data_IF_618881366417
#
_entry.id   IF_618881366417
#
_cell.length_a   1.000
_cell.length_b   1.000
_cell.length_c   1.000
_cell.angle_alpha   90.00
_cell.angle_beta   90.00
_cell.angle_gamma   90.00
#
_symmetry.space_group_name_H-M   'P 1'
#
loop_
_entity.id
_entity.type
_entity.pdbx_description
1 polymer ?
#
# COMPACT_ATOMS: atom_id res chain seq x y z
N UNK A 1 20.45 3.55 -1.87
CA UNK A 1 20.69 3.79 -0.25
C UNK A 1 22.00 4.92 -0.38
N UNK A 2 22.29 5.41 0.67
CA UNK A 2 23.77 6.08 0.94
C UNK A 2 24.42 5.12 1.87
N UNK A 3 25.81 5.38 1.54
CA UNK A 3 26.48 4.47 2.57
C UNK A 3 26.22 4.59 3.78
N UNK A 4 26.14 6.15 4.53
CA UNK A 4 25.55 6.34 5.73
C UNK A 4 24.45 5.51 6.27
N UNK A 5 23.56 4.81 5.48
CA UNK A 5 22.08 4.51 5.74
C UNK A 5 21.99 2.64 6.02
N UNK A 6 23.15 2.47 5.26
CA UNK A 6 23.17 1.14 5.33
C UNK A 6 23.74 0.49 6.80
N UNK A 7 22.79 -0.37 7.05
CA UNK A 7 23.28 -1.32 8.25
C UNK A 7 24.07 -2.41 7.61
N UNK A 8 25.15 -2.72 9.02
CA UNK A 8 26.11 -4.04 8.61
C UNK A 8 25.79 -4.96 8.77
N UNK A 9 25.38 -5.54 7.55
CA UNK A 9 25.08 -7.50 7.58
C UNK A 9 25.77 -8.37 7.39
N UNK A 10 27.29 -8.39 7.57
CA UNK A 10 28.05 -9.13 6.59
C UNK A 10 29.23 -9.94 7.43
N UNK A 11 29.27 -9.15 8.94
CA UNK A 11 30.09 -9.77 9.89
C UNK A 11 29.47 -9.23 11.66
N UNK A 12 29.39 -9.96 12.71
CA UNK A 12 29.42 -9.72 13.85
C UNK A 12 30.60 -8.07 14.06
N UNK A 13 30.11 -7.21 15.23
CA UNK A 13 28.52 -6.68 15.48
C UNK A 13 27.77 -6.05 14.23
N UNK A 14 26.57 -6.33 14.09
CA UNK A 14 25.80 -6.08 13.54
C UNK A 14 25.66 -4.38 13.10
N UNK A 15 26.01 -3.82 14.33
CA UNK A 15 25.56 -2.46 15.06
C UNK A 15 23.94 -2.28 15.85
N UNK A 16 23.57 -1.78 16.46
CA UNK A 16 22.57 -0.97 16.66
C UNK A 16 21.20 -0.98 16.64
N UNK A 17 21.08 -2.16 15.93
CA UNK A 17 19.74 -2.30 15.20
C UNK A 17 18.63 -3.19 15.16
N UNK A 18 16.95 -3.43 15.20
CA UNK A 18 16.61 -4.71 14.82
C UNK A 18 16.10 -4.25 13.64
N UNK A 19 16.03 -6.02 12.85
CA UNK A 19 15.51 -6.37 11.79
C UNK A 19 14.64 -6.01 11.56
N UNK A 20 13.65 -6.23 12.08
CA UNK A 20 11.80 -6.89 12.43
C UNK A 20 11.37 -6.78 13.86
N UNK A 21 10.23 -5.91 13.41
CA UNK A 21 9.73 -5.57 15.02
C UNK A 21 8.54 -6.93 14.85
N UNK A 22 7.48 -7.27 14.56
CA UNK A 22 6.27 -8.35 15.02
C UNK A 22 6.70 -8.95 13.85
N UNK A 23 7.13 -10.51 14.00
CA UNK A 23 6.81 -11.61 13.23
C UNK A 23 5.95 -12.65 13.72
N UNK A 24 5.13 -13.18 12.99
CA UNK A 24 4.02 -14.13 13.22
C UNK A 24 3.52 -15.32 11.96
N UNK A 25 3.07 -16.60 11.91
CA UNK A 25 2.99 -17.45 11.41
C UNK A 25 1.95 -18.22 11.86
N UNK A 26 0.63 -18.66 10.72
CA UNK A 26 -0.43 -19.60 11.47
C UNK A 26 -0.90 -19.46 12.70
N UNK A 27 -1.03 -17.68 12.97
CA UNK A 27 -1.21 -17.62 14.13
C UNK A 27 -3.26 -17.00 14.35
N UNK A 28 -3.86 -17.09 15.57
CA UNK A 28 -5.48 -17.27 15.49
C UNK A 28 -5.73 -16.49 16.42
N UNK A 29 -6.65 -15.32 16.34
CA UNK A 29 -7.13 -14.76 17.69
C UNK A 29 -6.22 -13.79 17.99
N UNK A 30 -5.99 -12.66 17.57
CA UNK A 30 -4.83 -12.13 18.25
C UNK A 30 -5.01 -10.81 17.54
N UNK A 31 -5.14 -9.42 19.11
CA UNK A 31 -5.21 -8.17 18.87
C UNK A 31 -4.16 -7.30 19.11
N UNK A 32 -4.24 -6.77 18.38
CA UNK A 32 -2.47 -5.92 18.79
C UNK A 32 -3.26 -4.21 19.21
N UNK A 33 -2.96 -3.66 20.30
CA UNK A 33 -3.55 -2.32 20.37
C UNK A 33 -2.35 -1.64 20.67
N UNK A 34 -2.66 -0.40 20.63
CA UNK A 34 -1.76 0.86 21.34
C UNK A 34 0.63 0.49 21.47
N UNK A 35 -0.07 0.55 20.12
CA UNK A 35 1.59 0.28 19.46
C UNK A 35 2.21 1.46 18.37
N UNK A 36 3.40 1.32 18.97
CA UNK A 36 4.60 2.48 17.90
C UNK A 36 5.60 1.22 17.58
N UNK A 37 5.70 1.14 16.38
CA UNK A 37 6.13 0.20 15.50
C UNK A 37 7.38 0.41 14.70
N UNK A 38 8.17 1.34 15.07
CA UNK A 38 9.14 2.01 13.95
C UNK A 38 10.52 2.00 14.44
N UNK A 39 11.12 2.35 12.98
CA UNK A 39 12.92 2.63 12.93
C UNK A 39 13.31 1.39 12.69
N UNK A 40 12.58 0.31 12.00
CA UNK A 40 13.39 -0.88 11.93
C UNK A 40 14.50 -1.12 10.61
N UNK A 41 15.50 -1.66 10.90
CA UNK A 41 16.28 -1.56 9.80
C UNK A 41 15.55 -2.60 8.39
N UNK A 42 14.43 -3.28 8.46
CA UNK A 42 14.00 -3.87 7.58
C UNK A 42 12.17 -4.02 7.92
N UNK A 43 11.70 -4.99 8.46
CA UNK A 43 10.01 -4.81 8.17
C UNK A 43 9.31 -4.40 9.71
N UNK A 44 7.70 -3.35 9.28
CA UNK A 44 7.85 -3.79 10.70
C UNK A 44 7.03 -4.51 11.47
N UNK A 45 5.97 -5.15 10.29
CA UNK A 45 5.61 -6.64 10.61
C UNK A 45 5.92 -7.23 9.67
N UNK A 46 6.23 -9.20 10.08
CA UNK A 46 6.30 -10.40 9.02
C UNK A 46 5.41 -10.88 9.49
N UNK A 47 3.96 -10.93 8.93
CA UNK A 47 2.93 -11.85 9.18
C UNK A 47 1.94 -12.07 8.42
N UNK A 48 1.94 -13.58 8.12
CA UNK A 48 0.58 -14.31 7.16
C UNK A 48 0.38 -15.71 7.44
N UNK A 49 -0.50 -16.27 6.83
CA UNK A 49 -1.06 -17.24 7.47
C UNK A 49 -2.21 -17.17 8.87
N UNK A 50 -2.46 -15.81 8.73
CA UNK A 50 -3.62 -15.14 9.65
C UNK A 50 -4.85 -15.37 10.07
N UNK A 51 -5.91 -15.89 10.83
CA UNK A 51 -6.92 -15.93 11.41
C UNK A 51 -7.44 -15.00 12.48
N UNK A 52 -8.44 -14.60 12.18
CA UNK A 52 -8.93 -13.11 13.28
C UNK A 52 -8.17 -12.53 13.85
N UNK A 53 -7.61 -11.36 12.61
CA UNK A 53 -6.67 -10.45 13.65
C UNK A 53 -7.23 -9.05 14.02
N UNK A 54 -7.09 -8.42 14.87
CA UNK A 54 -7.70 -7.15 14.88
C UNK A 54 -6.40 -6.04 15.75
N UNK A 55 -5.90 -5.33 14.53
CA UNK A 55 -4.82 -3.76 15.05
C UNK A 55 -5.51 -2.92 14.90
N UNK A 56 -4.87 -2.01 16.31
CA UNK A 56 -5.96 -1.53 16.79
C UNK A 56 -5.33 0.06 17.47
N UNK A 57 -5.10 1.14 16.91
CA UNK A 57 -4.34 2.38 16.79
C UNK A 57 -3.01 1.92 17.01
N UNK A 58 -2.60 1.40 16.03
CA UNK A 58 -1.16 1.20 15.87
C UNK A 58 -0.84 1.74 14.76
N UNK A 59 0.70 2.40 15.04
CA UNK A 59 1.91 3.10 14.24
C UNK A 59 2.75 2.31 13.44
N UNK A 60 2.82 1.74 12.73
CA UNK A 60 3.82 1.13 11.57
C UNK A 60 4.53 2.16 10.28
N UNK A 61 5.65 2.53 11.11
CA UNK A 61 6.40 4.12 10.57
C UNK A 61 7.99 3.94 9.92
N UNK A 62 8.55 4.61 9.22
CA UNK A 62 9.83 5.02 8.93
C UNK A 62 10.50 3.40 8.97
N UNK A 63 10.09 2.18 8.73
CA UNK A 63 10.54 1.19 8.88
C UNK A 63 11.53 1.04 7.17
N UNK A 64 12.82 0.28 7.36
CA UNK A 64 13.66 1.03 6.05
C UNK A 64 12.76 -0.30 4.81
N UNK A 65 12.12 -1.12 5.08
CA UNK A 65 11.51 -1.55 3.91
C UNK A 65 10.00 -1.64 3.80
N UNK A 66 9.11 -2.50 4.42
CA UNK A 66 7.82 -2.74 4.40
C UNK A 66 7.22 -2.45 5.38
N UNK A 67 6.45 -1.82 5.62
CA UNK A 67 5.75 -1.84 7.17
C UNK A 67 5.12 -3.10 7.30
N UNK A 68 4.23 -3.66 6.54
CA UNK A 68 3.81 -4.73 6.57
C UNK A 68 4.06 -6.09 5.50
N UNK A 69 4.58 -6.84 5.55
CA UNK A 69 5.04 -7.86 4.79
C UNK A 69 4.44 -9.36 5.18
N UNK A 70 3.51 -9.29 3.98
CA UNK A 70 2.41 -10.69 4.50
C UNK A 70 3.11 -11.70 3.59
N UNK A 71 4.00 -11.93 2.79
CA UNK A 71 4.92 -12.45 2.06
C UNK A 71 5.87 -13.56 3.16
N UNK A 72 5.73 -14.76 3.61
CA UNK A 72 5.95 -15.49 4.65
C UNK A 72 6.25 -16.65 4.18
N UNK A 73 6.22 -16.91 2.66
CA UNK A 73 6.67 -18.12 1.92
C UNK A 73 5.21 -19.31 2.00
N UNK A 74 5.20 -20.26 2.01
CA UNK A 74 4.11 -21.38 1.74
C UNK A 74 3.01 -21.00 2.83
N UNK A 75 2.92 -20.40 3.90
CA UNK A 75 1.58 -20.19 4.47
C UNK A 75 1.28 -18.67 4.68
N UNK A 76 1.86 -18.18 3.96
CA UNK A 76 1.17 -16.40 4.00
C UNK A 76 -0.30 -16.43 3.97
N UNK A 77 -1.26 -17.34 3.34
CA UNK A 77 -2.56 -16.67 3.14
C UNK A 77 -3.70 -16.62 3.96
N UNK A 78 -4.23 -15.61 4.49
CA UNK A 78 -5.25 -15.06 5.57
C UNK A 78 -6.22 -15.42 5.34
N UNK A 79 -7.06 -15.90 6.48
CA UNK A 79 -8.37 -16.12 6.43
C UNK A 79 -9.06 -15.55 7.93
N UNK A 80 -10.41 -15.17 7.80
CA UNK A 80 -11.41 -14.71 8.64
C UNK A 80 -11.14 -13.68 8.53
N UNK A 81 -11.61 -12.64 10.12
CA UNK A 81 -11.40 -11.11 9.93
C UNK A 81 -9.80 -10.84 10.26
N UNK A 82 -9.52 -9.94 9.33
CA UNK A 82 -8.11 -9.10 9.22
C UNK A 82 -8.86 -7.95 9.40
N UNK A 83 -8.52 -7.06 11.05
CA UNK A 83 -9.21 -6.01 10.98
C UNK A 83 -8.11 -4.69 11.10
N UNK A 84 -7.76 -3.69 10.66
CA UNK A 84 -7.34 -2.61 10.88
C UNK A 84 -8.05 -1.25 10.98
N UNK A 85 -8.19 -0.81 12.58
CA UNK A 85 -8.75 0.31 12.74
C UNK A 85 -7.80 1.85 13.37
N UNK A 86 -7.94 2.41 13.19
CA UNK A 86 -7.08 3.93 13.78
C UNK A 86 -6.12 3.41 13.43
N UNK A 87 -4.96 2.89 12.56
CA UNK A 87 -3.66 2.13 12.27
C UNK A 87 -3.03 3.78 11.11
N UNK A 88 -2.13 4.00 11.54
CA UNK A 88 -0.70 5.12 10.27
C UNK A 88 0.16 3.91 10.13
N UNK A 89 -0.25 4.00 9.08
CA UNK A 89 1.18 3.01 8.11
C UNK A 89 1.93 4.08 7.14
N UNK A 90 3.01 4.31 7.42
CA UNK A 90 3.86 5.53 7.04
C UNK A 90 5.55 5.51 7.25
N UNK A 91 5.76 6.31 6.15
CA UNK A 91 7.43 6.38 5.75
C UNK A 91 8.07 4.80 5.38
N UNK A 92 7.18 3.89 4.99
CA UNK A 92 8.00 2.63 5.34
C UNK A 92 8.72 2.60 3.68
N UNK A 93 10.01 2.14 3.87
CA UNK A 93 11.30 2.44 2.55
C UNK A 93 12.07 3.58 3.21
N UNK A 94 11.98 4.20 4.20
CA UNK A 94 13.17 5.13 4.54
C UNK A 94 13.73 4.57 6.16
N UNK A 95 14.90 5.17 6.13
CA UNK A 95 14.93 4.99 8.09
C UNK A 95 14.66 6.24 8.28
N UNK A 96 14.88 5.91 10.01
CA UNK A 96 14.54 6.96 10.68
C UNK A 96 15.41 7.90 11.79
N UNK A 97 15.35 9.12 12.07
CA UNK A 97 16.45 9.76 12.83
C UNK A 97 15.77 8.97 14.46
N UNK A 98 16.84 9.89 14.90
CA UNK A 98 17.03 9.56 16.54
C UNK A 98 15.15 11.08 16.94
N UNK A 99 15.31 11.95 15.91
CA UNK A 99 14.30 12.50 16.20
C UNK A 99 12.85 12.36 15.53
N UNK A 100 12.44 11.00 15.08
CA UNK A 100 11.60 10.76 14.24
C UNK A 100 11.04 10.81 12.93
N UNK A 101 12.11 11.95 12.52
CA UNK A 101 11.90 12.32 11.08
C UNK A 101 12.66 10.81 10.56
N UNK A 102 11.72 10.69 9.22
CA UNK A 102 12.29 9.84 7.95
C UNK A 102 13.16 10.61 7.55
N UNK A 103 14.15 9.69 6.59
CA UNK A 103 15.15 10.17 6.31
C UNK A 103 15.78 8.87 5.37
N UNK A 104 16.59 9.35 4.31
CA UNK A 104 17.62 8.47 3.50
C UNK A 104 16.35 7.13 3.09
N UNK A 105 15.28 7.73 2.37
CA UNK A 105 14.01 6.98 1.57
C UNK A 105 14.89 6.06 0.12
N UNK A 106 14.56 4.99 0.45
CA UNK A 106 14.57 3.96 -1.01
C UNK A 106 13.83 3.53 -1.59
N UNK A 107 13.94 2.53 -2.69
CA UNK A 107 12.83 1.74 -3.51
C UNK A 107 13.02 0.83 -3.77
N UNK A 108 12.52 0.08 -5.01
CA UNK A 108 12.66 -0.63 -5.92
C UNK A 108 14.27 -0.84 -6.54
N UNK A 109 14.60 0.62 -7.35
CA UNK A 109 15.26 0.47 -8.22
C UNK A 109 16.85 0.65 -7.50
N UNK A 110 16.34 0.82 -5.84
CA UNK A 110 18.06 0.77 -5.13
C UNK A 110 17.99 -0.58 -4.37
N UNK A 111 16.85 -1.63 -4.43
CA UNK A 111 16.73 -3.00 -4.26
C UNK A 111 16.04 -3.05 -2.53
N UNK A 112 15.31 -2.01 -2.15
CA UNK A 112 13.74 -1.74 -1.35
C UNK A 112 12.55 -2.67 -1.71
N UNK A 113 11.75 -2.46 -0.73
CA UNK A 113 10.33 -2.22 -1.34
C UNK A 113 9.57 -2.17 -0.20
N UNK A 114 9.51 -0.90 -0.02
CA UNK A 114 8.65 -0.15 0.92
C UNK A 114 6.79 0.10 0.54
N UNK A 115 6.38 -0.98 0.43
CA UNK A 115 5.00 -0.87 0.82
C UNK A 115 4.26 -0.80 2.44
N UNK A 116 3.68 0.08 2.53
CA UNK A 116 2.98 0.24 3.55
C UNK A 116 2.59 -1.07 4.48
N UNK A 117 1.70 -1.87 3.52
CA UNK A 117 1.08 -2.95 3.85
C UNK A 117 0.80 -3.80 2.39
N UNK A 118 2.29 -4.96 2.65
CA UNK A 118 1.61 -5.86 1.05
C UNK A 118 1.38 -7.38 1.49
N UNK A 119 1.17 -8.27 1.02
CA UNK A 119 0.72 -9.42 1.30
C UNK A 119 1.08 -10.22 -0.04
N UNK A 120 1.33 -11.52 -0.01
CA UNK A 120 1.01 -12.55 -0.71
C UNK A 120 -0.63 -13.64 -1.32
N UNK A 121 -0.30 -13.89 -2.08
CA UNK A 121 -1.85 -14.70 -2.01
C UNK A 121 -2.31 -14.78 -0.99
N UNK A 122 -3.43 -14.33 -0.99
CA UNK A 122 -3.97 -14.38 0.63
C UNK A 122 -5.84 -13.91 0.22
N UNK A 123 -6.66 -14.27 1.17
CA UNK A 123 -8.02 -14.62 1.44
C UNK A 123 -8.34 -13.93 2.82
N UNK A 124 -9.38 -13.97 3.18
CA UNK A 124 -10.29 -13.51 4.36
C UNK A 124 -10.75 -12.41 3.84
N UNK A 125 -11.61 -11.59 4.95
CA UNK A 125 -12.34 -10.75 5.45
C UNK A 125 -11.73 -9.24 6.33
N UNK A 126 -10.92 -8.50 4.96
CA UNK A 126 -9.87 -7.62 5.50
C UNK A 126 -11.23 -5.96 5.56
N UNK A 127 -11.00 -5.58 6.60
CA UNK A 127 -11.65 -4.43 7.02
C UNK A 127 -10.42 -3.13 7.33
N UNK A 128 -9.81 -2.36 6.55
CA UNK A 128 -9.41 -0.87 6.76
C UNK A 128 -10.04 0.23 7.05
N UNK A 129 -9.92 0.79 8.24
CA UNK A 129 -10.78 1.84 8.85
C UNK A 129 -9.99 2.55 9.70
N UNK A 130 -10.58 4.19 9.73
CA UNK A 130 -10.14 5.10 10.26
C UNK A 130 -8.54 5.28 10.44
N UNK A 131 -8.28 4.92 9.10
CA UNK A 131 -6.42 5.19 9.18
C UNK A 131 -5.69 5.65 7.92
N UNK A 132 -4.55 6.31 8.64
CA UNK A 132 -3.53 7.21 7.76
C UNK A 132 -2.61 6.65 7.05
N UNK A 133 -2.55 6.46 5.35
CA UNK A 133 -1.71 5.30 5.00
C UNK A 133 -0.79 6.47 3.95
N UNK A 134 0.07 7.06 4.62
CA UNK A 134 0.93 7.84 3.72
C UNK A 134 2.28 7.75 3.63
N UNK A 135 3.05 8.24 2.60
CA UNK A 135 4.67 8.97 2.00
C UNK A 135 5.17 7.28 2.19
N UNK A 136 4.63 6.32 1.92
CA UNK A 136 5.10 4.81 1.63
C UNK A 136 6.40 4.78 0.15
N UNK A 137 7.84 4.47 -0.11
CA UNK A 137 8.27 4.46 -0.88
C UNK A 137 8.22 3.92 -2.27
N UNK A 138 7.18 3.14 -2.02
CA UNK A 138 5.93 2.26 -2.97
C UNK A 138 4.95 1.98 -2.21
N UNK A 139 4.02 1.24 -2.48
CA UNK A 139 2.66 0.91 -2.29
C UNK A 139 1.83 1.70 -1.04
N UNK A 140 0.70 2.14 -1.09
CA UNK A 140 0.20 2.36 0.59
C UNK A 140 -0.22 0.97 1.24
N UNK A 141 -1.46 0.87 0.91
CA UNK A 141 -2.21 -0.70 0.82
C UNK A 141 -2.00 -1.49 -0.17
N UNK A 142 -1.26 -2.48 -0.18
CA UNK A 142 -1.37 -3.60 -1.60
C UNK A 142 -1.67 -5.03 -1.18
N UNK A 143 -3.40 -4.87 -1.64
CA UNK A 143 -4.08 -6.26 -1.62
C UNK A 143 -4.71 -6.42 -2.63
N UNK A 144 -3.61 -6.43 -3.68
CA UNK A 144 -3.85 -6.92 -5.00
C UNK A 144 -3.35 -8.14 -5.65
N UNK A 145 -3.49 -9.07 -4.24
CA UNK A 145 -3.27 -10.46 -4.05
C UNK A 145 -4.17 -11.09 -3.37
N UNK A 146 -5.64 -10.59 -3.20
CA UNK A 146 -6.48 -11.52 -2.64
C UNK A 146 -6.66 -12.28 -3.65
N UNK A 147 -7.82 -13.73 -2.89
CA UNK A 147 -7.52 -14.95 -3.88
C UNK A 147 -8.91 -14.42 -4.76
N UNK A 148 -10.05 -13.41 -5.15
CA UNK A 148 -11.00 -13.21 -5.86
C UNK A 148 -11.70 -14.13 -5.36
N UNK A 149 -12.05 -14.80 -4.73
CA UNK A 149 -13.06 -15.84 -4.19
C UNK A 149 -14.44 -15.09 -3.15
N UNK A 150 -15.53 -15.53 -3.41
CA UNK A 150 -16.56 -15.19 -2.81
C UNK A 150 -16.69 -15.28 -1.12
N UNK A 151 -15.67 -15.96 -1.09
CA UNK A 151 -15.78 -15.61 0.69
C UNK A 151 -14.37 -14.43 1.09
N UNK A 152 -13.88 -13.81 0.00
CA UNK A 152 -12.59 -12.62 0.30
C UNK A 152 -13.36 -11.59 0.10
N UNK A 153 -12.87 -10.39 0.63
CA UNK A 153 -13.50 -9.02 0.88
C UNK A 153 -12.31 -8.18 1.50
N UNK A 154 -12.57 -7.15 0.53
CA UNK A 154 -11.82 -5.74 1.09
C UNK A 154 -12.43 -4.87 1.99
N UNK A 155 -12.69 -4.26 2.55
CA UNK A 155 -13.42 -2.72 2.82
C UNK A 155 -12.36 -1.79 3.22
N UNK A 156 -12.31 -0.49 2.67
CA UNK A 156 -11.46 0.59 2.97
C UNK A 156 -12.48 1.46 3.44
N UNK A 157 -12.84 2.44 4.68
CA UNK A 157 -13.99 3.03 4.65
C UNK A 157 -13.22 4.42 5.86
N UNK A 158 -13.01 5.48 5.21
CA UNK A 158 -12.60 6.76 6.33
C UNK A 158 -11.51 6.89 6.55
N UNK A 159 -10.52 6.34 5.31
CA UNK A 159 -9.00 6.45 5.51
C UNK A 159 -8.78 7.49 4.43
N UNK A 160 -7.48 8.23 5.10
CA UNK A 160 -6.49 9.35 4.42
C UNK A 160 -5.61 8.10 3.51
N UNK A 161 -5.25 8.35 2.26
CA UNK A 161 -4.16 7.74 1.88
C UNK A 161 -3.62 8.75 0.53
N UNK A 162 -2.47 8.77 1.40
CA UNK A 162 -1.38 10.27 0.37
C UNK A 162 -0.03 9.84 -0.01
N UNK A 163 -0.29 10.40 -0.75
CA UNK A 163 1.56 11.02 -1.30
C UNK A 163 3.06 9.31 -1.04
N UNK A 164 2.18 8.08 -1.36
CA UNK A 164 2.95 7.01 -1.90
C UNK A 164 3.55 7.05 -3.11
N UNK A 165 4.87 6.41 -2.77
CA UNK A 165 5.22 6.74 -4.38
C UNK A 165 4.67 5.82 -5.34
N UNK A 166 3.88 4.68 -5.29
CA UNK A 166 3.21 3.93 -5.97
C UNK A 166 1.42 4.48 -5.96
N UNK A 167 0.96 3.28 -5.97
CA UNK A 167 -0.78 3.56 -5.52
C UNK A 167 -0.94 3.56 -4.41
N UNK A 168 -2.17 4.25 -3.90
CA UNK A 168 -2.27 4.53 -2.69
C UNK A 168 -3.43 3.33 -1.98
N UNK A 169 -4.13 3.03 -2.86
CA UNK A 169 -5.17 1.23 -2.19
C UNK A 169 -4.93 0.67 -3.46
N UNK A 170 -4.40 -0.68 -3.73
CA UNK A 170 -4.41 -1.60 -4.17
C UNK A 170 -5.51 -2.67 -3.68
N UNK A 171 -6.28 -3.21 -4.41
CA UNK A 171 -7.53 -4.19 -4.09
C UNK A 171 -7.76 -5.29 -4.93
N UNK A 172 -8.19 -6.55 -4.83
CA UNK A 172 -8.69 -7.68 -5.83
C UNK A 172 -9.67 -8.61 -5.46
N UNK A 173 -10.84 -8.60 -6.27
CA UNK A 173 -11.94 -9.15 -6.15
C UNK A 173 -13.25 -8.37 -5.42
N UNK A 174 -14.05 -9.01 -4.58
CA UNK A 174 -14.57 -7.97 -3.63
C UNK A 174 -14.71 -6.89 -3.11
N UNK A 175 -14.46 -5.78 -3.24
CA UNK A 175 -14.64 -4.22 -2.53
C UNK A 175 -15.47 -3.38 -2.32
N UNK A 176 -15.30 -2.53 -1.04
CA UNK A 176 -15.75 -1.20 -1.09
C UNK A 176 -14.95 -0.48 -0.33
N UNK A 177 -14.74 0.92 -1.24
CA UNK A 177 -13.56 1.87 -0.89
C UNK A 177 -14.86 3.08 -0.62
N UNK A 178 -14.88 3.56 0.33
CA UNK A 178 -15.90 4.80 0.76
C UNK A 178 -15.11 5.57 1.88
N UNK A 179 -16.29 7.08 1.70
CA UNK A 179 -15.86 7.95 2.95
C UNK A 179 -14.11 8.53 3.08
N UNK A 180 -13.68 8.17 2.08
CA UNK A 180 -12.05 8.37 2.25
C UNK A 180 -11.58 9.51 1.19
N UNK A 181 -10.48 9.85 1.61
CA UNK A 181 -9.54 11.34 0.77
C UNK A 181 -8.31 9.96 0.35
N UNK A 182 -7.90 10.35 -0.82
CA UNK A 182 -7.03 9.56 -1.61
C UNK A 182 -6.00 10.17 -2.45
N UNK A 183 -4.82 10.76 -2.25
CA UNK A 183 -4.05 11.30 -3.20
C UNK A 183 -3.23 10.94 -3.70
N UNK A 184 -2.74 10.48 -4.63
CA UNK A 184 -1.90 10.17 -5.66
C UNK A 184 -0.66 11.44 -5.80
N UNK A 185 -0.09 11.90 -5.38
CA UNK A 185 1.06 12.29 -5.12
C UNK A 185 2.15 11.58 -5.20
N UNK A 186 2.03 10.58 -6.17
CA UNK A 186 2.62 9.72 -6.47
C UNK A 186 4.86 10.12 -6.56
N UNK A 187 4.78 11.28 -7.23
CA UNK A 187 6.10 11.81 -7.09
C UNK A 187 6.68 12.56 -6.13
N UNK A 188 6.28 12.56 -4.52
CA UNK A 188 6.34 13.02 -3.40
C UNK A 188 7.95 13.01 -3.93
N UNK A 189 8.66 11.49 -4.06
CA UNK A 189 9.77 11.91 -3.88
C UNK A 189 10.38 12.53 -4.79
N UNK A 190 10.11 12.55 -5.38
CA UNK A 190 10.98 12.96 -6.64
C UNK A 190 12.39 14.19 -6.04
N UNK A 191 13.64 13.84 -6.68
CA UNK A 191 14.97 14.49 -6.21
C UNK A 191 15.30 14.23 -4.96
N UNK A 192 14.50 13.44 -3.46
CA UNK A 192 14.29 13.30 -2.39
C UNK A 192 15.83 11.73 -1.97
N UNK A 193 16.81 11.61 -1.19
CA UNK A 193 17.16 10.88 -1.00
C UNK A 193 18.09 10.10 -2.07
N UNK A 194 17.31 8.68 -1.68
CA UNK A 194 17.68 7.45 -3.37
C UNK A 194 17.03 6.77 -3.85
N UNK A 195 15.78 8.22 -4.27
CA UNK A 195 14.71 7.49 -4.88
C UNK A 195 15.06 7.93 -6.23
N UNK A 196 14.68 7.00 -7.21
CA UNK A 196 14.98 7.51 -8.45
C UNK A 196 13.75 7.85 -8.79
N UNK A 197 14.04 9.00 -10.50
CA UNK A 197 12.78 9.10 -11.57
C UNK A 197 11.37 7.66 -11.80
N UNK A 198 12.19 6.51 -11.90
CA UNK A 198 11.45 5.28 -11.91
C UNK A 198 10.53 4.77 -10.80
N UNK A 199 11.03 5.17 -9.41
CA UNK A 199 10.28 4.92 -8.13
C UNK A 199 8.79 5.40 -8.34
N UNK A 200 8.99 7.08 -9.28
CA UNK A 200 8.19 7.79 -8.73
C UNK A 200 6.77 7.25 -9.50
N UNK A 201 5.32 7.43 -9.16
CA UNK A 201 4.49 6.69 -10.29
C UNK A 201 4.35 5.48 -10.64
N UNK A 202 5.40 4.76 -10.15
CA UNK A 202 5.63 3.32 -10.27
C UNK A 202 4.28 2.29 -10.34
N UNK A 203 4.08 1.32 -11.24
CA UNK A 203 2.78 0.43 -11.78
C UNK A 203 1.70 1.74 -11.78
N UNK A 204 2.15 2.58 -12.80
CA UNK A 204 1.52 3.54 -13.11
C UNK A 204 0.41 4.27 -12.45
N UNK A 205 1.09 4.46 -10.67
CA UNK A 205 0.97 5.17 -9.84
C UNK A 205 -0.31 5.58 -9.51
N UNK A 206 -1.63 5.47 -10.41
CA UNK A 206 -3.04 5.59 -9.91
C UNK A 206 -3.46 5.56 -8.37
N UNK A 207 -3.99 6.24 -8.43
CA UNK A 207 -4.77 6.69 -6.70
C UNK A 207 -5.15 5.44 -6.36
N UNK A 208 -6.01 4.84 -6.90
CA UNK A 208 -6.89 3.30 -6.89
C UNK A 208 -6.18 2.53 -7.46
N UNK A 209 -5.79 1.46 -7.41
CA UNK A 209 -5.97 0.42 -8.06
C UNK A 209 -6.97 -1.30 -8.02
N UNK A 210 -7.60 -1.74 -9.16
CA UNK A 210 -8.47 -2.40 -8.55
C UNK A 210 -8.25 -3.68 -9.84
N UNK A 211 -8.29 -5.11 -9.34
CA UNK A 211 -8.58 -5.85 -9.80
C UNK A 211 -9.90 -6.68 -10.10
N UNK A 212 -10.64 -6.74 -11.08
CA UNK A 212 -11.60 -7.14 -11.03
C UNK A 212 -11.69 -9.04 -10.61
N UNK A 213 -12.69 -9.79 -10.06
CA UNK A 213 -13.01 -10.97 -10.31
C UNK A 213 -13.91 -11.17 -10.97
N UNK A 214 -14.68 -12.63 -11.40
CA UNK A 214 -15.95 -12.70 -11.80
C UNK A 214 -16.40 -12.62 -11.01
N UNK A 215 -18.35 -12.64 -11.27
CA UNK A 215 -19.34 -12.03 -10.50
C UNK A 215 -18.98 -11.50 -8.69
N UNK A 216 -17.98 -10.93 -8.75
CA UNK A 216 -17.45 -10.11 -7.47
C UNK A 216 -17.32 -8.56 -7.76
N UNK A 217 -18.58 -8.08 -6.93
CA UNK A 217 -18.71 -6.41 -7.01
C UNK A 217 -17.55 -5.67 -6.65
N UNK A 218 -17.43 -4.18 -7.06
CA UNK A 218 -16.32 -3.62 -5.98
C UNK A 218 -17.26 -2.59 -5.99
N UNK A 219 -17.08 -1.26 -5.24
CA UNK A 219 -18.37 -0.12 -5.35
C UNK A 219 -17.07 0.70 -4.87
N UNK A 220 -17.22 2.18 -5.54
CA UNK A 220 -16.23 3.36 -5.01
C UNK A 220 -17.04 4.20 -4.71
N UNK A 221 -17.41 5.05 -3.82
CA UNK A 221 -18.28 5.45 -3.41
C UNK A 221 -18.16 7.05 -1.81
N UNK A 222 -18.10 8.03 -2.62
CA UNK A 222 -18.10 9.10 -1.06
C UNK A 222 -16.82 9.02 -1.29
N UNK A 223 -15.71 9.60 -2.15
CA UNK A 223 -14.50 9.27 -1.56
C UNK A 223 -14.31 10.83 -2.53
N UNK A 224 -12.83 11.39 -2.20
CA UNK A 224 -12.08 12.68 -2.66
C UNK A 224 -10.88 11.77 -3.60
N UNK A 225 -11.01 11.88 -4.49
CA UNK A 225 -9.41 10.87 -5.20
C UNK A 225 -8.88 12.55 -5.87
N UNK A 226 -7.66 12.57 -5.74
CA UNK A 226 -6.68 13.30 -7.11
C UNK A 226 -5.61 12.43 -7.00
N UNK A 227 -4.78 12.92 -7.68
CA UNK A 227 -3.54 12.48 -8.45
C UNK A 227 -2.66 12.68 -9.64
N UNK A 228 -1.47 12.08 -9.42
CA UNK A 228 -0.28 12.18 -10.77
C UNK A 228 0.23 11.25 -11.32
N UNK A 229 -0.51 10.03 -10.97
CA UNK A 229 -0.31 8.80 -12.14
C UNK A 229 -0.99 8.95 -13.24
N UNK A 230 -1.32 7.65 -14.32
CA UNK A 230 -1.49 7.86 -15.53
C UNK A 230 -3.10 7.71 -15.23
N UNK A 231 -3.90 7.38 -14.41
CA UNK A 231 -5.14 7.67 -13.91
C UNK A 231 -5.37 7.26 -12.59
N UNK A 232 -6.68 8.38 -12.29
CA UNK A 232 -7.02 8.10 -10.33
C UNK A 232 -7.71 6.69 -10.29
N UNK A 233 -8.40 6.10 -10.74
CA UNK A 233 -8.93 4.60 -10.54
C UNK A 233 -8.70 4.20 -11.88
N UNK A 234 -7.28 2.59 -11.63
CA UNK A 234 -7.57 1.56 -12.90
C UNK A 234 -8.74 0.72 -12.00
N UNK A 235 -9.27 -0.07 -13.48
CA UNK A 235 -9.44 -1.45 -12.99
C UNK A 235 -9.01 -2.35 -13.89
N UNK A 236 -8.68 -3.78 -13.62
CA UNK A 236 -7.75 -4.55 -13.94
C UNK A 236 -8.90 -6.30 -14.82
N UNK A 237 -8.55 -6.60 -15.56
CA UNK A 237 -9.05 -8.12 -15.61
C UNK A 237 -10.59 -8.15 -15.36
N UNK A 238 -11.37 -9.20 -15.09
CA UNK A 238 -12.62 -9.82 -14.61
C UNK A 238 -13.20 -10.46 -15.59
N UNK A 239 -14.78 -10.48 -15.96
CA UNK A 239 -15.69 -10.80 -16.60
C UNK A 239 -16.46 -9.80 -17.26
N UNK A 240 -17.42 -10.54 -17.97
CA UNK A 240 -18.97 -10.11 -18.10
C UNK A 240 -19.77 -10.24 -17.14
N UNK A 241 -19.35 -10.46 -15.51
CA UNK A 241 -20.20 -10.88 -14.68
C UNK A 241 -19.76 -10.07 -13.77
N UNK A 242 -18.12 -9.43 -13.99
CA UNK A 242 -17.56 -8.52 -12.89
C UNK A 242 -18.79 -6.95 -12.92
N UNK A 243 -18.92 -6.20 -11.74
CA UNK A 243 -19.01 -4.74 -11.42
C UNK A 243 -18.38 -3.73 -10.71
N UNK A 244 -18.17 -2.87 -11.19
CA UNK A 244 -17.34 -1.58 -10.87
C UNK A 244 -18.21 -0.42 -10.58
N UNK A 245 -18.34 -0.62 -9.63
CA UNK A 245 -19.40 0.79 -9.32
C UNK A 245 -18.84 2.52 -9.05
N UNK A 246 -18.81 3.24 -9.85
CA UNK A 246 -18.42 4.52 -8.98
C UNK A 246 -19.25 5.71 -8.85
N UNK A 247 -19.71 5.81 -7.56
CA UNK A 247 -20.67 6.75 -7.38
C UNK A 247 -20.16 8.00 -6.46
N UNK A 248 -20.60 9.19 -6.67
CA UNK A 248 -20.76 10.22 -5.34
C UNK A 248 -19.15 10.50 -5.35
N UNK A 249 -18.49 10.66 -6.31
CA UNK A 249 -16.67 10.59 -6.13
C UNK A 249 -16.75 12.05 -6.45
N UNK A 250 -15.88 12.89 -5.49
CA UNK A 250 -15.17 13.57 -6.62
C UNK A 250 -13.44 13.21 -6.91
N UNK A 251 -13.40 13.45 -8.22
CA UNK A 251 -12.17 12.87 -9.19
C UNK A 251 -11.51 14.38 -10.03
N UNK A 252 -10.46 14.49 -9.46
CA UNK A 252 -9.70 15.77 -9.75
C UNK A 252 -8.20 15.47 -10.57
N UNK A 253 -7.92 14.96 -11.97
CA UNK A 253 -7.07 14.83 -12.19
C UNK A 253 -5.32 16.10 -12.13
N UNK A 254 -4.43 15.75 -11.50
CA UNK A 254 -3.56 16.43 -11.60
C UNK A 254 -2.56 16.06 -12.46
N UNK A 255 -1.37 17.30 -12.90
CA UNK A 255 -0.63 16.91 -14.20
C UNK A 255 0.01 15.49 -14.06
N UNK A 256 0.00 14.70 -14.74
CA UNK A 256 0.81 13.04 -15.11
C UNK A 256 1.86 13.38 -14.84
N UNK A 257 2.67 12.66 -13.93
CA UNK A 257 4.17 12.95 -13.74
C UNK A 257 4.85 12.09 -14.79
N UNK A 258 4.55 11.32 -14.97
CA UNK A 258 5.02 10.15 -16.32
C UNK A 258 4.70 10.16 -17.62
N UNK A 259 3.59 11.08 -17.99
CA UNK A 259 3.49 11.98 -19.50
C UNK A 259 4.32 12.66 -19.49
N UNK A 260 3.92 14.07 -18.49
CA UNK A 260 5.07 14.91 -18.78
C UNK A 260 6.60 14.35 -18.90
N UNK A 261 6.91 13.65 -18.14
CA UNK A 261 8.19 13.38 -18.25
C UNK A 261 8.80 12.48 -19.64
N UNK A 262 7.83 12.04 -20.74
CA UNK A 262 7.92 11.29 -21.58
C UNK A 262 7.57 11.85 -22.67
N UNK A 263 7.39 13.58 -22.43
CA UNK A 263 6.92 14.59 -23.47
C UNK A 263 5.71 15.05 -23.75
N UNK A 264 4.89 14.14 -22.97
CA UNK A 264 3.60 14.40 -22.99
C UNK A 264 3.10 16.06 -21.64
N UNK A 265 3.67 17.35 -22.01
CA UNK A 265 3.30 18.68 -21.39
C UNK A 265 2.42 18.76 -20.80
N UNK A 266 1.55 19.15 -19.86
CA UNK A 266 0.22 19.17 -19.36
C UNK A 266 -0.94 18.12 -19.62
N UNK A 267 0.00 16.96 -19.92
CA UNK A 267 -1.30 15.64 -19.41
C UNK A 267 -1.26 15.60 -18.22
N UNK A 268 -2.82 15.33 -17.80
CA UNK A 268 -3.79 15.31 -16.73
C UNK A 268 -4.06 13.83 -16.51
N UNK A 269 -3.77 13.37 -15.19
CA UNK A 269 -4.48 12.07 -14.67
C UNK A 269 -5.60 11.61 -15.03
N UNK A 270 -5.98 10.25 -15.92
CA UNK A 270 -7.59 10.33 -16.63
C UNK A 270 -8.59 9.74 -15.04
N UNK A 271 -9.77 9.94 -15.62
CA UNK A 271 -10.44 10.02 -14.31
C UNK A 271 -11.20 8.57 -14.16
N UNK A 272 -10.60 7.42 -14.53
CA UNK A 272 -10.82 5.98 -14.71
C UNK A 272 -10.71 4.98 -16.23
N UNK A 273 -10.10 4.48 -16.28
CA UNK A 273 -9.63 3.35 -17.33
C UNK A 273 -9.51 1.71 -16.74
N UNK A 274 -10.47 1.22 -17.63
CA UNK A 274 -10.54 -0.60 -18.07
C UNK A 274 -9.51 -0.77 -18.66
N UNK A 275 -7.75 -1.70 -17.96
CA UNK A 275 -7.44 -2.44 -18.67
C UNK A 275 -7.95 -3.81 -18.96
N UNK A 276 -7.77 -4.33 -20.17
CA UNK A 276 -7.62 -5.76 -19.88
C UNK A 276 -9.18 -6.74 -19.36
N UNK A 277 -10.10 -5.74 -19.66
CA UNK A 277 -11.54 -6.18 -19.19
C UNK A 277 -12.75 -6.43 -19.65
N UNK A 278 -13.54 -6.88 -19.48
CA UNK A 278 -14.92 -7.56 -20.02
C UNK A 278 -15.78 -7.03 -19.21
N UNK A 279 -15.68 -6.35 -18.01
CA UNK A 279 -16.84 -5.77 -17.23
C UNK A 279 -17.74 -4.49 -17.52
#
# INVERSE_FOLDING_TARGET
ATSAARCKRDSAPYGKWASSGITASNSRNVHLHDLDIHGLANRGIVAGGLTDWTVENVKIVANGWAGWDGDIGSASSNSGNIVLRGVEIAWNGCGEKLDRSPWACWAQTAGGYGDGLGTAKTGGHWLIEDAYIHHNTSDGLDLLYMDGGSNSSVTVRRTHAVGNAGNQIKTLGRATIENSVVVGNCAYFDGRDSMKSDDQCRALGNAISIGLSSGQPVVLRHNTITGQGDCLILSEGGSSSSTLSIQNNVLVGQVDWRGNATGNPGELACGHYAYNSSA
#
